data_IF_661789955178
#
_entry.id   IF_661789955178
#
_cell.length_a   1.000
_cell.length_b   1.000
_cell.length_c   1.000
_cell.angle_alpha   90.00
_cell.angle_beta   90.00
_cell.angle_gamma   90.00
#
_symmetry.space_group_name_H-M   'P 1'
#
loop_
_entity.id
_entity.type
_entity.pdbx_description
1 polymer ?
#
# COMPACT_ATOMS: atom_id res chain seq x y z
N UNK A 1 4.92 16.36 2.48
CA UNK A 1 5.29 15.89 3.43
C UNK A 1 5.96 15.01 3.94
N UNK A 2 7.21 14.65 4.54
CA UNK A 2 7.75 13.92 5.09
C UNK A 2 7.95 13.60 6.96
N UNK A 3 6.95 12.27 6.84
CA UNK A 3 6.12 11.92 7.96
C UNK A 3 7.65 10.65 8.56
N UNK A 4 7.87 11.24 9.79
CA UNK A 4 8.84 10.05 10.64
C UNK A 4 8.41 8.91 10.92
N UNK A 5 9.28 7.81 10.96
CA UNK A 5 8.19 6.08 10.89
C UNK A 5 8.25 6.23 12.24
N UNK A 6 6.39 5.77 12.36
CA UNK A 6 5.87 5.38 12.92
C UNK A 6 5.28 6.43 13.92
N UNK A 7 4.62 7.47 12.75
CA UNK A 7 3.94 8.58 13.28
C UNK A 7 2.51 8.03 12.38
N UNK A 8 1.36 7.96 13.10
CA UNK A 8 -0.12 7.63 12.65
C UNK A 8 -0.66 9.23 11.78
N UNK A 9 -0.79 8.93 10.78
CA UNK A 9 -1.78 9.90 9.79
C UNK A 9 -3.06 9.58 9.75
N UNK A 10 -3.81 10.78 9.89
CA UNK A 10 -5.31 10.64 9.31
C UNK A 10 -5.36 10.20 7.64
N UNK A 11 -6.22 9.75 7.35
CA UNK A 11 -6.66 9.86 5.87
C UNK A 11 -7.19 10.32 5.46
N UNK A 12 -7.95 11.31 6.04
CA UNK A 12 -8.25 12.55 5.75
C UNK A 12 -7.29 13.81 5.25
N UNK A 13 -6.18 14.12 6.03
CA UNK A 13 -5.08 14.99 5.81
C UNK A 13 -4.11 13.96 4.96
N UNK A 14 -4.02 13.08 4.61
CA UNK A 14 -3.61 12.49 3.49
C UNK A 14 -4.33 12.82 1.99
N UNK A 15 -5.35 12.33 2.41
CA UNK A 15 -6.38 13.30 1.12
C UNK A 15 -6.13 14.30 0.38
N UNK A 16 -6.27 15.26 1.83
CA UNK A 16 -5.95 16.83 1.38
C UNK A 16 -4.49 16.79 0.81
N UNK A 17 -3.59 16.38 1.69
CA UNK A 17 -2.13 16.48 0.95
C UNK A 17 -2.08 16.04 -0.52
N UNK A 18 -2.41 14.69 -0.95
CA UNK A 18 -2.34 14.37 -1.97
C UNK A 18 -3.13 14.87 -3.65
N UNK A 19 -4.65 15.26 -2.82
CA UNK A 19 -5.69 15.82 -3.73
C UNK A 19 -6.84 14.97 -4.17
N UNK A 20 -6.23 13.51 -3.22
CA UNK A 20 -7.22 12.43 -3.88
C UNK A 20 -8.07 11.80 -3.42
N UNK A 21 -9.58 11.64 -3.88
CA UNK A 21 -10.72 11.51 -3.21
C UNK A 21 -10.75 10.80 -2.49
N UNK A 22 -11.49 11.06 -1.22
CA UNK A 22 -10.84 9.91 0.11
C UNK A 22 -11.05 8.38 0.12
N UNK A 23 -12.42 8.35 -0.64
CA UNK A 23 -12.87 6.88 -1.26
C UNK A 23 -11.98 6.06 -1.82
N UNK A 24 -11.13 6.74 -2.55
CA UNK A 24 -10.02 6.36 -3.81
C UNK A 24 -9.13 5.69 -2.54
N UNK A 25 -8.49 6.81 -1.60
CA UNK A 25 -7.63 6.58 -0.94
C UNK A 25 -7.78 5.60 -0.26
N UNK A 26 -9.04 5.35 0.83
CA UNK A 26 -9.33 4.34 1.13
C UNK A 26 -9.39 3.08 0.68
N UNK A 27 -9.57 2.65 -0.43
CA UNK A 27 -9.27 1.43 -1.25
C UNK A 27 -7.74 1.34 -1.61
N UNK A 28 -6.82 2.54 -1.61
CA UNK A 28 -5.33 1.79 -2.17
C UNK A 28 -4.82 1.34 -0.67
N UNK A 29 -5.38 2.54 0.56
CA UNK A 29 -5.29 2.04 1.81
C UNK A 29 -5.34 0.43 2.10
N UNK A 30 -6.74 0.23 1.79
CA UNK A 30 -7.04 -1.30 1.94
C UNK A 30 -6.47 -2.14 1.33
N UNK A 31 -6.10 -1.74 0.12
CA UNK A 31 -4.85 -2.91 -0.80
C UNK A 31 -3.92 -3.02 -0.14
N UNK A 32 -2.75 -2.02 0.70
CA UNK A 32 -1.40 -1.76 0.82
C UNK A 32 -1.76 -2.43 2.44
N UNK A 33 -2.95 -2.40 3.02
CA UNK A 33 -3.37 -3.18 4.31
C UNK A 33 -2.94 -4.63 3.99
N UNK A 34 -3.85 -5.19 3.16
CA UNK A 34 -3.65 -6.16 2.86
C UNK A 34 -2.44 -7.07 2.68
N UNK A 35 -1.46 -6.54 2.35
CA UNK A 35 0.44 -6.95 1.61
C UNK A 35 0.96 -6.67 2.86
N UNK A 36 0.03 -5.98 4.05
CA UNK A 36 1.07 -5.68 5.22
C UNK A 36 1.88 -4.72 5.22
N UNK A 37 1.83 -3.78 4.24
CA UNK A 37 2.55 -2.78 3.69
C UNK A 37 1.94 -1.55 5.25
N UNK A 38 1.13 -1.27 5.04
CA UNK A 38 0.58 -0.30 5.56
C UNK A 38 -0.33 -1.08 7.38
N UNK A 39 -0.49 -0.62 8.22
CA UNK A 39 -1.25 -0.67 9.42
C UNK A 39 -1.76 0.61 9.69
N UNK A 40 -3.48 -0.43 10.09
CA UNK A 40 -4.66 0.92 10.79
C UNK A 40 -4.56 1.03 11.95
N UNK A 41 -4.90 1.96 12.70
CA UNK A 41 -4.59 2.56 14.36
C UNK A 41 -5.80 2.89 14.67
N UNK A 42 -6.48 1.99 15.38
CA UNK A 42 -8.31 2.58 15.72
C UNK A 42 -8.20 3.15 16.58
N UNK A 43 -9.38 4.29 16.83
CA UNK A 43 -9.50 5.42 17.49
C UNK A 43 -10.03 6.85 17.44
N UNK A 44 -10.61 7.83 17.85
CA UNK A 44 -10.64 9.07 17.76
C UNK A 44 -9.49 9.77 16.76
N UNK A 45 -8.00 9.41 17.48
CA UNK A 45 -7.06 9.59 16.40
C UNK A 45 -6.69 8.26 16.02
N UNK A 46 -7.14 7.67 15.41
CA UNK A 46 -7.16 6.85 14.44
C UNK A 46 -6.69 7.33 12.79
N UNK A 47 -5.58 6.32 12.39
CA UNK A 47 -4.86 6.58 11.18
C UNK A 47 -4.34 5.44 10.49
N UNK A 48 -3.35 5.69 9.51
CA UNK A 48 -2.49 4.86 9.18
C UNK A 48 -1.30 5.18 9.56
N UNK A 49 -0.55 3.98 9.65
CA UNK A 49 1.18 3.65 9.91
C UNK A 49 1.76 3.05 9.23
N UNK A 50 3.00 2.86 8.51
CA UNK A 50 3.72 2.11 7.80
C UNK A 50 3.67 0.77 8.85
N UNK A 51 4.21 -0.55 8.39
CA UNK A 51 4.07 -1.51 8.94
C UNK A 51 5.74 -1.81 9.44
N UNK A 52 6.38 -1.06 8.85
CA UNK A 52 7.71 -1.83 8.59
C UNK A 52 8.33 0.33 8.12
N UNK A 53 9.75 0.40 8.44
CA UNK A 53 10.38 1.32 7.88
C UNK A 53 10.74 1.71 6.78
N UNK A 54 9.85 3.12 6.06
CA UNK A 54 10.02 3.71 5.13
C UNK A 54 11.11 2.83 3.92
N UNK A 55 12.31 2.79 4.92
CA UNK A 55 13.81 2.67 4.05
C UNK A 55 13.60 0.87 3.62
N UNK A 56 12.72 0.27 4.08
CA UNK A 56 12.61 -1.17 4.17
C UNK A 56 11.04 -1.70 3.11
N UNK A 57 10.64 -0.51 2.83
CA UNK A 57 9.88 -0.69 2.06
C UNK A 57 9.98 -0.06 0.03
N UNK A 58 10.01 -1.36 -0.49
CA UNK A 58 10.11 -0.65 -1.88
C UNK A 58 9.28 -0.15 -2.94
N UNK A 59 9.48 0.93 -3.81
CA UNK A 59 8.75 0.94 -5.09
C UNK A 59 7.64 -0.23 -5.49
N UNK A 60 8.87 -1.20 -5.81
CA UNK A 60 8.26 -2.65 -6.36
C UNK A 60 7.23 -3.34 -5.58
N UNK A 61 7.68 -2.89 -3.66
CA UNK A 61 6.06 -3.65 -3.04
C UNK A 61 4.81 -2.89 -3.37
N UNK A 62 4.86 -1.67 -3.05
CA UNK A 62 3.91 -0.81 -3.74
C UNK A 62 3.20 -1.40 -5.08
N UNK A 63 3.78 -1.15 -5.88
CA UNK A 63 3.38 -1.76 -7.06
C UNK A 63 2.86 -3.24 -7.40
N UNK A 64 3.21 -4.00 -7.00
CA UNK A 64 2.94 -5.65 -6.64
C UNK A 64 1.66 -5.39 -6.02
N UNK A 65 1.76 -5.10 -4.74
CA UNK A 65 -0.09 -4.33 -3.81
C UNK A 65 -0.87 -3.77 -4.49
N UNK A 66 -0.84 -3.33 -5.76
CA UNK A 66 -2.02 -2.23 -6.11
C UNK A 66 -2.39 -3.06 -7.42
N UNK A 67 -1.07 -3.34 -8.53
CA UNK A 67 -1.56 -3.48 -9.75
C UNK A 67 -1.41 -5.15 -10.04
N UNK A 68 -1.30 -5.97 -8.85
CA UNK A 68 -0.62 -7.13 -8.90
C UNK A 68 0.94 -7.70 -9.32
N UNK A 69 0.63 -8.94 -9.74
CA UNK A 69 2.30 -9.33 -10.05
C UNK A 69 2.68 -8.25 -11.47
N UNK A 70 3.79 -7.54 -11.11
CA UNK A 70 4.50 -6.97 -12.17
C UNK A 70 5.02 -7.78 -13.46
N UNK A 71 5.11 -8.81 -13.55
CA UNK A 71 5.09 -9.69 -14.42
C UNK A 71 3.57 -10.62 -15.29
N UNK A 72 2.93 -9.84 -15.76
CA UNK A 72 2.15 -11.18 -16.07
C UNK A 72 2.21 -10.90 -17.73
N UNK A 73 2.19 -12.65 -17.98
CA UNK A 73 2.26 -13.27 -19.42
C UNK A 73 0.99 -13.83 -19.75
N UNK A 74 0.32 -13.22 -20.24
CA UNK A 74 -1.00 -14.03 -20.25
C UNK A 74 -1.84 -13.96 -19.30
N UNK A 75 -2.30 -13.10 -18.10
CA UNK A 75 -2.54 -13.02 -16.73
C UNK A 75 -2.07 -14.15 -15.89
N UNK A 76 -1.21 -14.87 -16.08
CA UNK A 76 -0.65 -15.55 -15.13
C UNK A 76 0.99 -15.02 -14.56
N UNK A 77 0.61 -14.41 -13.20
CA UNK A 77 1.96 -14.17 -12.55
C UNK A 77 3.60 -15.18 -12.69
N UNK A 78 4.25 -14.30 -12.72
CA UNK A 78 5.61 -14.94 -13.22
C UNK A 78 5.86 -16.33 -12.08
N UNK A 79 5.70 -16.06 -11.05
CA UNK A 79 5.18 -17.29 -9.80
C UNK A 79 4.59 -18.49 -10.21
N UNK A 80 2.91 -18.50 -11.31
CA UNK A 80 2.43 -19.24 -11.41
C UNK A 80 2.72 -19.99 -12.79
N UNK A 81 3.32 -19.58 -13.21
CA UNK A 81 3.89 -19.96 -14.82
C UNK A 81 4.45 -21.66 -14.78
N UNK A 82 3.69 -22.03 -15.39
CA UNK A 82 3.68 -23.37 -15.70
C UNK A 82 5.60 -23.45 -16.48
N UNK A 83 6.53 -24.18 -16.51
CA UNK A 83 7.41 -24.61 -16.67
C UNK A 83 6.98 -25.52 -17.58
N UNK A 84 6.66 -25.49 -18.73
CA UNK A 84 6.78 -26.65 -19.50
C UNK A 84 7.97 -26.54 -20.72
N UNK A 85 8.86 -26.90 -19.79
CA UNK A 85 10.84 -27.71 -20.81
C UNK A 85 9.86 -28.94 -21.87
#
# INVERSE_FOLDING_TARGET
ATVDDGTVVKTDDLAKAQGIPPQFLVDILSDLRTDRLVRSHRGRDGGYVLARPAADISIADVLRCIDGPLASVRDIGLGDLPYSG
#
